data_IF_350634255605
#
_entry.id   IF_350634255605
#
_cell.length_a   1.000
_cell.length_b   1.000
_cell.length_c   1.000
_cell.angle_alpha   90.00
_cell.angle_beta   90.00
_cell.angle_gamma   90.00
#
_symmetry.space_group_name_H-M   'P 1'
#
loop_
_entity.id
_entity.type
_entity.pdbx_description
1 polymer ?
#
# COMPACT_ATOMS: atom_id res chain seq x y z
N UNK A 1 22.73 1.79 5.11
CA UNK A 1 21.17 2.46 5.28
C UNK A 1 20.83 2.65 3.86
N UNK A 2 21.50 3.68 2.58
CA UNK A 2 21.52 3.49 1.61
C UNK A 2 21.27 2.31 0.59
N UNK A 3 22.49 1.78 0.51
CA UNK A 3 22.56 0.17 0.50
C UNK A 3 21.05 -0.93 0.55
N UNK A 4 20.68 -0.96 1.79
CA UNK A 4 19.32 -1.54 2.69
C UNK A 4 18.74 -0.88 1.64
N UNK A 5 17.78 0.53 1.22
CA UNK A 5 16.51 1.02 0.49
C UNK A 5 16.89 0.21 -0.58
N UNK A 6 18.28 0.51 -1.18
CA UNK A 6 18.38 -0.20 -2.80
C UNK A 6 18.07 -1.65 -2.94
N UNK A 7 18.72 -1.94 -1.88
CA UNK A 7 18.39 -3.42 -1.62
C UNK A 7 16.84 -3.65 -2.13
N UNK A 8 15.97 -3.31 -1.21
CA UNK A 8 14.82 -3.36 -1.17
C UNK A 8 13.83 -2.84 -2.36
N UNK A 9 14.21 -1.41 -3.24
CA UNK A 9 14.20 -0.92 -4.51
C UNK A 9 14.02 -1.96 -5.35
N UNK A 10 15.34 -2.44 -5.57
CA UNK A 10 15.92 -3.33 -6.80
C UNK A 10 14.96 -4.47 -6.41
N UNK A 11 14.60 -5.23 -5.11
CA UNK A 11 13.95 -6.46 -5.58
C UNK A 11 12.43 -5.99 -6.38
N UNK A 12 12.09 -5.17 -6.32
CA UNK A 12 11.07 -4.51 -7.16
C UNK A 12 10.55 -3.72 -8.54
N UNK A 13 12.29 -3.20 -8.69
CA UNK A 13 12.63 -2.36 -9.72
C UNK A 13 13.64 -3.17 -10.72
N UNK A 14 13.51 -2.67 -11.98
CA UNK A 14 14.51 -3.05 -12.79
C UNK A 14 14.98 -1.78 -13.91
N UNK A 15 16.00 -1.34 -14.10
CA UNK A 15 16.27 -0.80 -14.61
C UNK A 15 16.10 -1.11 -16.50
N UNK A 16 15.52 -0.36 -17.27
CA UNK A 16 15.02 -0.68 -18.55
C UNK A 16 16.88 -0.87 -19.04
N UNK A 17 16.41 -1.87 -20.28
CA UNK A 17 17.82 -2.22 -21.12
C UNK A 17 17.95 -1.16 -21.92
N UNK A 18 17.14 -0.58 -22.15
CA UNK A 18 17.25 0.35 -23.65
C UNK A 18 18.10 1.85 -23.80
N UNK A 19 18.66 1.97 -21.76
CA UNK A 19 19.16 3.09 -21.53
C UNK A 19 18.14 4.13 -21.92
N UNK A 20 16.74 4.22 -21.41
CA UNK A 20 15.91 4.51 -20.95
C UNK A 20 15.85 5.34 -19.54
N UNK A 21 15.84 6.26 -19.16
CA UNK A 21 15.30 6.89 -17.52
C UNK A 21 14.23 6.43 -17.13
N UNK A 22 13.88 5.21 -17.39
CA UNK A 22 12.68 4.45 -16.99
C UNK A 22 13.25 2.62 -16.31
N UNK A 23 12.42 2.48 -15.03
CA UNK A 23 12.37 1.32 -14.68
C UNK A 23 11.47 0.20 -14.70
N UNK A 24 11.67 -0.56 -14.88
CA UNK A 24 10.13 -1.59 -14.94
C UNK A 24 10.12 -2.02 -13.47
N UNK A 25 8.41 -1.96 -13.74
CA UNK A 25 8.51 -2.16 -12.23
C UNK A 25 8.31 -4.08 -11.77
N UNK A 26 8.43 -4.87 -11.36
CA UNK A 26 8.49 -6.38 -11.81
C UNK A 26 6.97 -7.32 -11.20
N UNK A 27 6.37 -6.40 -10.06
CA UNK A 27 4.84 -7.21 -9.74
C UNK A 27 4.04 -6.55 -10.87
N UNK A 28 4.31 -5.75 -12.00
CA UNK A 28 2.83 -5.59 -13.37
C UNK A 28 3.70 -5.06 -14.72
N UNK A 29 4.94 -5.19 -14.73
CA UNK A 29 6.06 -4.79 -15.71
C UNK A 29 5.97 -3.67 -16.36
N UNK A 30 4.90 -2.67 -15.43
CA UNK A 30 4.46 -1.21 -15.95
C UNK A 30 5.93 -0.31 -15.63
N UNK A 31 6.38 0.83 -16.25
CA UNK A 31 7.26 1.30 -15.91
C UNK A 31 7.50 2.62 -15.15
N UNK A 32 7.95 3.31 -14.39
CA UNK A 32 8.35 4.18 -13.40
C UNK A 32 9.44 4.97 -13.97
N UNK A 33 9.23 6.25 -13.87
CA UNK A 33 10.41 7.61 -14.43
C UNK A 33 11.34 7.49 -13.37
N UNK A 34 12.73 7.86 -14.01
CA UNK A 34 13.96 8.19 -12.62
C UNK A 34 13.54 8.88 -11.75
N UNK A 35 12.61 9.85 -11.65
CA UNK A 35 12.32 10.99 -10.70
C UNK A 35 11.34 10.07 -9.66
N UNK A 36 10.37 9.28 -10.01
CA UNK A 36 9.30 9.03 -8.96
C UNK A 36 10.60 7.32 -8.63
N UNK A 37 11.52 6.79 -9.04
CA UNK A 37 12.06 5.78 -8.41
C UNK A 37 12.80 6.82 -7.10
N UNK A 38 13.13 7.93 -7.35
CA UNK A 38 14.18 8.79 -6.87
C UNK A 38 13.33 9.28 -5.04
N UNK A 39 11.93 9.73 -5.87
CA UNK A 39 10.80 9.76 -4.92
C UNK A 39 10.13 9.02 -3.80
N UNK A 40 10.49 7.55 -4.25
CA UNK A 40 10.12 6.21 -3.55
C UNK A 40 11.15 5.99 -2.75
N UNK A 41 12.41 6.28 -2.66
CA UNK A 41 14.11 6.04 -2.12
C UNK A 41 13.54 7.03 -0.95
N UNK A 42 13.79 8.23 -1.63
CA UNK A 42 12.96 9.28 -0.24
C UNK A 42 12.02 9.06 0.62
N UNK A 43 10.87 8.55 0.37
CA UNK A 43 9.74 8.07 1.07
C UNK A 43 10.45 6.95 1.84
N UNK A 44 10.78 5.96 1.52
CA UNK A 44 11.33 4.57 2.20
C UNK A 44 12.73 5.46 2.89
N UNK A 45 13.56 6.40 2.76
CA UNK A 45 14.12 6.81 3.70
C UNK A 45 14.08 7.37 5.14
N UNK A 46 13.18 7.86 4.80
CA UNK A 46 12.25 8.64 6.08
C UNK A 46 11.43 7.43 6.68
N UNK A 47 11.07 6.71 5.78
CA UNK A 47 10.00 5.50 6.94
C UNK A 47 11.14 4.91 7.67
N UNK A 48 12.40 4.02 6.98
CA UNK A 48 13.55 3.43 7.97
C UNK A 48 13.90 4.37 9.31
N UNK A 49 13.78 5.61 8.82
CA UNK A 49 14.28 7.04 10.09
C UNK A 49 13.00 6.98 10.88
N UNK A 50 11.90 6.27 10.63
CA UNK A 50 10.49 6.56 11.53
C UNK A 50 10.42 8.14 10.93
N UNK A 51 10.31 8.65 10.65
CA UNK A 51 10.33 9.98 10.15
C UNK A 51 8.86 10.06 9.08
N UNK A 52 7.88 11.01 9.76
CA UNK A 52 6.67 11.74 8.74
C UNK A 52 7.40 11.97 6.89
N UNK A 53 6.60 12.19 5.81
CA UNK A 53 6.91 12.63 4.75
C UNK A 53 5.91 13.49 3.76
N UNK A 54 6.01 14.41 3.39
CA UNK A 54 5.18 15.45 2.74
C UNK A 54 5.90 15.19 1.17
N UNK A 55 4.89 14.34 0.35
CA UNK A 55 5.25 14.62 -0.87
C UNK A 55 4.62 15.75 -2.00
N UNK A 56 5.22 16.75 -1.67
CA UNK A 56 4.52 18.48 -2.39
C UNK A 56 5.09 18.52 -3.73
N UNK A 57 5.50 17.19 -4.57
CA UNK A 57 5.53 17.27 -6.16
C UNK A 57 4.32 18.04 -7.05
N UNK A 58 4.97 18.46 -8.26
CA UNK A 58 3.54 19.20 -9.32
C UNK A 58 2.65 18.16 -9.24
N UNK A 59 1.26 18.11 -9.81
CA UNK A 59 0.01 17.89 -10.14
C UNK A 59 0.19 16.80 -11.24
N UNK A 60 0.30 15.52 -10.92
CA UNK A 60 0.27 14.88 -12.28
C UNK A 60 1.58 14.17 -11.97
N UNK A 61 2.52 14.30 -11.61
CA UNK A 61 3.54 13.41 -11.98
C UNK A 61 3.74 12.19 -11.17
N UNK A 62 2.48 11.68 -10.40
CA UNK A 62 2.43 10.31 -10.23
C UNK A 62 2.11 10.38 -8.90
N UNK A 63 2.25 11.26 -8.15
CA UNK A 63 2.42 10.75 -6.41
C UNK A 63 1.68 9.62 -5.46
N UNK A 64 0.66 9.33 -6.09
CA UNK A 64 -0.53 7.90 -6.07
C UNK A 64 0.46 7.02 -6.42
N UNK A 65 0.96 6.95 -7.87
CA UNK A 65 1.91 5.29 -8.04
C UNK A 65 2.91 5.56 -7.07
N UNK A 66 3.91 6.54 -6.30
CA UNK A 66 5.33 6.37 -5.66
C UNK A 66 4.14 6.33 -4.11
N UNK A 67 3.26 6.64 -3.58
CA UNK A 67 2.86 6.16 -2.83
C UNK A 67 2.51 4.65 -2.17
N UNK A 68 1.29 4.33 -3.67
CA UNK A 68 1.30 2.56 -3.80
C UNK A 68 2.45 1.51 -4.01
N UNK A 69 3.71 2.39 -4.56
CA UNK A 69 4.90 1.79 -4.44
C UNK A 69 5.85 1.53 -3.64
N UNK A 70 5.88 2.55 -2.84
CA UNK A 70 6.23 2.26 -0.69
C UNK A 70 5.04 1.56 -0.36
N UNK A 71 4.12 1.61 -0.30
CA UNK A 71 3.15 0.66 0.20
C UNK A 71 3.57 -0.84 -0.16
N UNK A 72 3.65 -1.25 -1.29
CA UNK A 72 4.20 -2.52 -1.78
C UNK A 72 5.11 -2.86 -0.96
N UNK A 73 6.57 -1.88 -1.47
CA UNK A 73 7.74 -2.02 -0.41
C UNK A 73 7.68 -2.31 0.71
N UNK A 74 7.34 -1.42 1.88
CA UNK A 74 6.83 -1.34 2.83
C UNK A 74 6.67 -3.03 3.46
N UNK A 75 4.98 -3.50 2.81
CA UNK A 75 4.32 -4.60 3.54
C UNK A 75 5.29 -6.06 3.04
N UNK A 76 6.23 -5.69 1.69
CA UNK A 76 6.80 -7.20 1.55
C UNK A 76 8.11 -7.13 2.33
N UNK A 77 8.95 -6.17 3.07
CA UNK A 77 9.91 -6.18 3.94
C UNK A 77 9.13 -6.45 5.29
N UNK A 78 8.35 -5.91 5.77
CA UNK A 78 7.35 -6.26 7.04
C UNK A 78 7.06 -7.59 7.26
N UNK A 79 6.96 -8.10 6.24
CA UNK A 79 5.94 -9.64 6.18
C UNK A 79 4.39 -9.28 6.17
N UNK A 80 4.24 -8.11 5.99
CA UNK A 80 2.80 -8.03 6.28
C UNK A 80 2.39 -7.59 8.02
N UNK A 81 3.49 -6.83 8.26
CA UNK A 81 3.27 -6.15 9.79
C UNK A 81 2.08 -5.11 9.95
N UNK A 82 0.77 -5.77 9.57
CA UNK A 82 -0.44 -4.70 9.94
C UNK A 82 -0.42 -3.83 8.55
N UNK A 83 -1.87 -3.42 8.70
CA UNK A 83 -2.66 -3.05 7.62
C UNK A 83 -1.66 -1.40 7.55
N UNK A 84 -2.37 -0.83 6.02
CA UNK A 84 -1.82 0.21 5.92
C UNK A 84 -3.24 1.02 5.55
N UNK A 85 -3.35 2.03 5.92
CA UNK A 85 -4.81 3.03 6.06
C UNK A 85 -4.28 4.24 5.34
N UNK A 86 -4.89 4.19 4.05
CA UNK A 86 -5.48 5.14 3.40
C UNK A 86 -6.37 6.47 3.19
N UNK A 87 -6.53 7.46 3.57
CA UNK A 87 -7.50 8.33 3.50
C UNK A 87 -7.33 9.46 2.35
N UNK A 88 -8.44 9.55 1.36
CA UNK A 88 -8.17 10.47 0.45
C UNK A 88 -10.15 10.93 0.00
N UNK A 89 -10.12 12.25 -0.42
CA UNK A 89 -11.12 12.73 -0.58
C UNK A 89 -11.87 11.20 -1.16
N UNK A 90 -13.65 11.34 -1.39
CA UNK A 90 -14.60 10.39 -1.96
C UNK A 90 -14.59 10.34 -2.95
N UNK A 91 -14.43 11.37 -4.24
CA UNK A 91 -14.21 11.51 -5.61
C UNK A 91 -12.86 10.96 -5.81
N UNK A 92 -11.66 10.70 -5.44
CA UNK A 92 -10.83 10.01 -6.04
C UNK A 92 -10.71 8.49 -5.46
N UNK A 93 -11.23 7.89 -4.46
CA UNK A 93 -10.99 6.72 -3.73
C UNK A 93 -10.96 5.61 -4.78
N UNK A 94 -12.33 5.66 -5.96
CA UNK A 94 -12.13 4.81 -7.07
C UNK A 94 -10.91 4.77 -7.65
N UNK A 95 -10.00 5.95 -7.95
CA UNK A 95 -8.43 6.36 -8.72
C UNK A 95 -7.70 5.45 -7.46
N UNK A 96 -7.50 5.76 -6.12
CA UNK A 96 -6.85 5.10 -5.23
C UNK A 96 -7.02 3.72 -5.15
N UNK A 97 -7.98 3.28 -5.53
CA UNK A 97 -8.44 1.52 -5.56
C UNK A 97 -7.37 0.82 -6.51
N UNK A 98 -7.66 1.51 -7.52
CA UNK A 98 -7.40 0.93 -9.21
C UNK A 98 -5.75 1.51 -9.00
N UNK A 99 -5.14 2.37 -8.73
CA UNK A 99 -3.39 2.11 -8.15
C UNK A 99 -3.14 1.45 -7.67
N UNK A 100 -3.68 1.43 -6.53
CA UNK A 100 -3.20 0.55 -5.67
C UNK A 100 -3.51 -0.62 -5.83
N UNK A 101 -4.48 -1.44 -6.69
CA UNK A 101 -4.62 -2.27 -7.36
C UNK A 101 -3.52 -2.87 -8.56
N UNK A 102 -3.18 -1.71 -9.28
CA UNK A 102 -2.60 -2.20 -10.07
C UNK A 102 -0.79 -2.15 -9.60
N UNK A 103 -0.29 -1.03 -8.45
CA UNK A 103 0.84 -0.98 -8.32
C UNK A 103 1.15 -1.71 -6.98
N UNK A 104 0.52 -1.93 -6.46
CA UNK A 104 0.63 -3.07 -5.14
C UNK A 104 -0.52 -4.28 -5.22
N UNK A 105 -0.71 -5.03 -6.31
CA UNK A 105 -1.19 -5.98 -6.53
C UNK A 105 -0.87 -7.71 -5.54
N UNK A 106 -0.37 -7.25 -4.82
CA UNK A 106 -0.15 -8.36 -3.71
C UNK A 106 -0.73 -8.41 -2.46
N UNK A 107 -1.47 -6.68 -2.36
CA UNK A 107 -2.10 -6.37 -1.19
C UNK A 107 -3.25 -5.84 -1.85
N UNK A 108 -4.35 -6.76 -0.39
CA UNK A 108 -5.77 -6.67 -0.10
C UNK A 108 -6.11 -5.26 -0.10
N UNK A 109 -6.86 -4.55 -0.97
CA UNK A 109 -7.39 -3.13 -0.38
C UNK A 109 -8.90 -3.45 -0.70
N UNK A 110 -9.26 -2.87 0.13
CA UNK A 110 -10.42 -3.05 1.03
C UNK A 110 -11.13 -1.09 0.80
N UNK A 111 -12.15 -0.58 0.15
CA UNK A 111 -12.56 0.36 0.18
C UNK A 111 -13.84 0.71 0.82
N UNK A 112 -13.30 1.14 2.28
CA UNK A 112 -14.12 1.50 3.26
C UNK A 112 -14.74 3.20 2.65
N UNK A 113 -16.12 2.38 2.11
CA UNK A 113 -17.30 3.55 1.71
C UNK A 113 -18.85 3.31 2.23
N UNK A 114 -19.79 3.73 2.07
CA UNK A 114 -20.70 3.48 2.53
C UNK A 114 -21.77 4.23 3.07
N UNK A 115 -22.83 3.63 2.98
CA UNK A 115 -23.87 4.11 4.87
C UNK A 115 -23.37 2.77 5.70
N UNK A 116 -24.14 2.94 6.66
CA UNK A 116 -23.93 2.97 8.33
C UNK A 116 -23.75 1.11 8.39
N UNK A 117 -24.80 0.65 7.62
CA UNK A 117 -25.01 -0.67 7.31
C UNK A 117 -23.96 -1.53 6.47
N UNK A 118 -23.24 -0.74 5.74
CA UNK A 118 -22.49 -1.04 4.70
C UNK A 118 -20.99 -1.26 5.44
N UNK A 119 -20.94 0.09 5.78
CA UNK A 119 -19.63 0.11 7.58
C UNK A 119 -19.37 -0.91 8.23
N UNK A 120 -20.82 -1.47 8.77
CA UNK A 120 -20.80 -2.09 9.67
C UNK A 120 -20.52 -3.41 9.34
N UNK A 121 -20.64 -3.87 7.96
CA UNK A 121 -20.79 -4.92 7.40
C UNK A 121 -18.84 -5.29 7.00
N UNK A 122 -18.64 -3.78 6.59
CA UNK A 122 -17.12 -4.25 5.64
C UNK A 122 -16.41 -4.39 8.11
N UNK A 123 -16.54 -3.65 8.49
CA UNK A 123 -15.80 -3.88 9.63
C UNK A 123 -15.89 -5.14 10.44
N UNK A 124 -17.13 -6.34 10.18
CA UNK A 124 -17.93 -7.74 10.40
C UNK A 124 -16.62 -8.07 9.58
N UNK A 125 -16.28 -8.15 8.44
CA UNK A 125 -16.22 -9.07 7.62
C UNK A 125 -14.80 -9.08 6.78
N UNK A 126 -14.65 -7.23 6.17
CA UNK A 126 -13.23 -7.44 5.24
C UNK A 126 -12.49 -6.58 6.34
N UNK A 127 -12.39 -6.09 7.22
CA UNK A 127 -11.41 -5.70 8.01
C UNK A 127 -10.72 -6.62 9.03
N UNK A 128 -10.81 -7.80 9.42
CA UNK A 128 -9.78 -8.81 10.12
C UNK A 128 -8.67 -8.44 9.49
N UNK A 129 -7.83 -8.43 10.61
CA UNK A 129 -5.87 -8.72 10.60
C UNK A 129 -5.67 -9.21 11.98
N UNK A 130 -4.94 -10.06 12.14
CA UNK A 130 -4.39 -10.44 13.12
C UNK A 130 -2.90 -10.65 13.63
N UNK A 131 -2.33 -9.70 14.28
CA UNK A 131 -0.82 -9.93 14.41
C UNK A 131 -0.05 -11.20 14.68
N UNK A 132 0.77 -11.69 13.47
CA UNK A 132 0.74 -13.13 13.68
C UNK A 132 2.08 -13.21 14.75
N UNK A 133 2.47 -12.43 15.33
CA UNK A 133 3.66 -12.51 16.63
C UNK A 133 2.90 -11.74 17.96
N UNK A 134 1.55 -11.22 18.18
CA UNK A 134 1.14 -10.89 19.28
C UNK A 134 -0.28 -11.50 19.58
N UNK A 135 -0.60 -12.21 18.61
CA UNK A 135 -2.16 -12.42 18.37
C UNK A 135 -3.33 -11.25 18.45
N UNK A 136 -2.40 -10.26 18.26
CA UNK A 136 -3.82 -9.10 18.62
C UNK A 136 -4.39 -8.51 17.25
N UNK A 137 -5.99 -8.32 17.80
CA UNK A 137 -6.26 -8.14 16.55
C UNK A 137 -7.14 -6.49 16.40
N UNK A 138 -7.27 -5.86 15.47
CA UNK A 138 -7.91 -4.54 14.75
C UNK A 138 -9.14 -4.28 15.19
N UNK A 139 -9.92 -5.42 15.06
CA UNK A 139 -11.29 -5.63 15.21
C UNK A 139 -11.53 -7.02 16.18
N UNK A 140 -12.47 -6.69 17.67
CA UNK A 140 -12.97 -8.04 18.02
C UNK A 140 -13.45 -8.32 17.30
N UNK A 141 -13.56 -9.69 16.90
CA UNK A 141 -14.86 -10.42 16.13
C UNK A 141 -15.83 -10.07 17.16
N UNK A 142 -16.94 -9.44 16.55
CA UNK A 142 -18.49 -9.07 17.06
C UNK A 142 -18.96 -10.84 17.46
N UNK A 143 -19.10 -10.92 18.16
CA UNK A 143 -19.94 -12.47 18.41
C UNK A 143 -21.27 -12.57 17.98
N UNK A 144 -21.43 -12.61 16.81
CA UNK A 144 -22.50 -12.77 16.33
C UNK A 144 -22.57 -14.33 16.98
N UNK A 145 -23.41 -14.42 17.72
CA UNK A 145 -24.59 -15.98 17.97
C UNK A 145 -24.75 -15.91 16.90
N UNK A 146 -25.04 -17.14 16.08
CA UNK A 146 -25.56 -17.57 15.00
C UNK A 146 -26.00 -18.60 16.19
N UNK A 147 -27.31 -17.94 17.05
CA UNK A 147 -28.77 -18.74 17.29
C UNK A 147 -29.17 -19.48 16.36
N UNK A 148 -29.04 -20.67 15.32
CA UNK A 148 -29.61 -20.95 14.77
C UNK A 148 -30.28 -22.03 15.52
N UNK A 149 -31.70 -22.00 16.06
CA UNK A 149 -32.42 -23.04 16.41
C UNK A 149 -33.17 -23.56 14.95
N UNK A 150 -32.99 -25.01 15.34
CA UNK A 150 -33.63 -25.81 14.36
C UNK A 150 -34.95 -26.25 15.15
#
# INVERSE_FOLDING_TARGET
MKDFIDVLLLQLVQKDKDGSNKYVYKPTEDTLFDFQIEGVQWLLYNWSQRRGSILADEMGLGKTVQSSVLLSAIMKYSGGSGPCLVVAPLSTLGHWKRELQKWAPSLVTVLFHGNAEDRQMMMDYDLSWIDTHTGASIFEKSSVRRRVEY
#
